data_IF_485271018583
#
_entry.id   IF_485271018583
#
_cell.length_a   1.000
_cell.length_b   1.000
_cell.length_c   1.000
_cell.angle_alpha   90.00
_cell.angle_beta   90.00
_cell.angle_gamma   90.00
#
_symmetry.space_group_name_H-M   'P 1'
#
loop_
_entity.id
_entity.type
_entity.pdbx_description
1 polymer ?
#
# COMPACT_ATOMS: atom_id res chain seq x y z
N UNK A 1 48.33 -12.72 -4.40
CA UNK A 1 46.87 -12.66 -3.30
C UNK A 1 45.55 -12.31 -4.00
N UNK A 2 44.49 -13.31 -4.54
CA UNK A 2 43.83 -13.74 -3.68
C UNK A 2 42.40 -12.44 -3.76
N UNK A 3 41.97 -12.60 -4.50
CA UNK A 3 40.21 -13.30 -4.58
C UNK A 3 39.68 -12.30 -3.94
N UNK A 4 38.25 -12.42 -3.89
CA UNK A 4 37.22 -11.12 -3.28
C UNK A 4 37.00 -10.20 -4.15
N UNK A 5 36.27 -9.91 -5.25
CA UNK A 5 34.19 -9.82 -5.07
C UNK A 5 34.20 -9.98 -6.66
N UNK A 6 34.11 -11.43 -6.98
CA UNK A 6 33.06 -11.89 -8.05
C UNK A 6 31.84 -12.72 -7.58
N UNK A 7 31.19 -11.63 -7.35
CA UNK A 7 29.97 -12.31 -6.18
C UNK A 7 28.72 -11.89 -6.97
N UNK A 8 28.16 -12.48 -7.83
CA UNK A 8 26.96 -12.15 -8.37
C UNK A 8 26.16 -11.09 -7.69
N UNK A 9 26.00 -9.45 -8.40
CA UNK A 9 24.76 -8.90 -8.56
C UNK A 9 23.68 -9.06 -9.21
N UNK A 10 24.05 -10.43 -9.78
CA UNK A 10 22.65 -11.37 -10.50
C UNK A 10 21.97 -11.97 -9.90
N UNK A 11 22.09 -12.39 -8.69
CA UNK A 11 21.46 -13.74 -7.63
C UNK A 11 20.28 -13.20 -6.86
N UNK A 12 20.23 -11.38 -6.47
CA UNK A 12 18.75 -11.10 -5.74
C UNK A 12 17.55 -10.96 -6.59
N UNK A 13 17.60 -10.77 -7.68
CA UNK A 13 16.42 -11.43 -8.81
C UNK A 13 15.99 -12.57 -9.07
N UNK A 14 15.88 -13.15 -7.81
CA UNK A 14 14.94 -14.44 -7.96
C UNK A 14 13.85 -14.41 -9.36
N UNK A 15 13.97 -14.42 -10.29
CA UNK A 15 13.26 -15.07 -11.28
C UNK A 15 11.98 -15.49 -10.73
N UNK A 16 11.05 -13.96 -10.21
CA UNK A 16 9.77 -14.06 -9.96
C UNK A 16 9.34 -14.20 -11.53
N UNK A 17 8.17 -15.35 -11.60
CA UNK A 17 7.36 -15.66 -13.32
C UNK A 17 6.97 -14.03 -13.20
N UNK A 18 7.11 -14.31 -14.51
CA UNK A 18 6.46 -13.12 -15.54
C UNK A 18 5.29 -12.90 -15.01
N UNK A 19 4.43 -12.08 -14.05
CA UNK A 19 2.56 -12.36 -13.67
C UNK A 19 2.57 -12.38 -12.38
N UNK A 20 3.42 -12.21 -11.63
CA UNK A 20 3.18 -12.07 -10.01
C UNK A 20 2.47 -10.89 -10.28
N UNK A 21 1.75 -11.08 -9.06
CA UNK A 21 0.67 -9.38 -9.01
C UNK A 21 0.73 -8.73 -7.81
N UNK A 22 1.17 -7.14 -7.36
CA UNK A 22 1.50 -7.17 -6.53
C UNK A 22 0.44 -5.67 -5.79
N UNK A 23 -0.47 -6.10 -4.94
CA UNK A 23 -1.19 -4.78 -4.74
C UNK A 23 -0.55 -4.04 -3.39
N UNK A 24 0.01 -2.26 -3.70
CA UNK A 24 0.19 -1.40 -2.85
C UNK A 24 -0.25 -1.19 -2.18
N UNK A 25 -0.78 -0.74 -1.30
CA UNK A 25 -2.03 0.08 -0.43
C UNK A 25 -1.61 0.85 0.33
N UNK A 26 -1.88 2.14 0.31
CA UNK A 26 -1.99 3.36 1.38
C UNK A 26 -3.09 3.80 2.06
N UNK A 27 -2.72 3.35 3.54
CA UNK A 27 -3.83 3.63 4.31
C UNK A 27 -4.86 5.28 4.36
N UNK A 28 -6.06 4.83 4.45
CA UNK A 28 -6.66 6.67 4.78
C UNK A 28 -6.16 7.33 6.00
N UNK A 29 -6.12 8.65 5.94
CA UNK A 29 -6.19 9.16 7.01
C UNK A 29 -7.40 9.67 7.83
N UNK A 30 -7.08 9.28 9.31
CA UNK A 30 -8.61 9.39 10.26
C UNK A 30 -8.99 10.71 10.47
N UNK A 31 -7.96 11.56 10.44
CA UNK A 31 -8.63 12.67 9.67
C UNK A 31 -9.23 13.17 8.60
N UNK A 32 -10.09 12.31 8.26
CA UNK A 32 -10.73 12.37 6.54
C UNK A 32 -11.75 11.37 7.18
N UNK A 33 -12.31 11.26 7.63
CA UNK A 33 -13.58 10.53 8.27
C UNK A 33 -14.52 11.64 7.75
N UNK A 34 -15.63 11.33 7.60
CA UNK A 34 -17.18 12.04 8.00
C UNK A 34 -16.82 13.63 6.94
N UNK A 35 -15.06 13.52 6.33
CA UNK A 35 -15.83 14.65 5.02
C UNK A 35 -16.19 14.61 3.41
N UNK A 36 -17.11 15.10 3.49
CA UNK A 36 -18.28 14.96 2.46
C UNK A 36 -17.55 15.78 1.55
N UNK A 37 -16.92 17.18 1.60
CA UNK A 37 -16.58 17.80 0.75
C UNK A 37 -14.95 17.68 0.21
N UNK A 38 -15.30 16.56 -0.68
CA UNK A 38 -14.09 15.98 -1.77
C UNK A 38 -13.24 17.07 -1.89
N UNK A 39 -13.68 18.00 -2.74
CA UNK A 39 -12.69 19.44 -3.29
C UNK A 39 -12.22 20.43 -2.93
N UNK A 40 -12.92 20.71 -1.54
CA UNK A 40 -12.31 21.52 -0.87
C UNK A 40 -10.89 21.02 -0.30
N UNK A 41 -11.50 19.31 0.29
CA UNK A 41 -10.35 18.64 1.25
C UNK A 41 -9.39 18.23 0.10
N UNK A 42 -9.57 17.85 -0.83
CA UNK A 42 -8.44 17.75 -2.08
C UNK A 42 -7.31 18.76 -2.08
N UNK A 43 -7.91 19.93 -2.93
CA UNK A 43 -6.55 21.06 -2.72
C UNK A 43 -5.65 21.60 -1.75
N UNK A 44 -6.31 21.26 -0.12
CA UNK A 44 -5.81 21.31 0.37
C UNK A 44 -4.58 20.71 1.16
N UNK A 45 -4.54 19.06 0.63
CA UNK A 45 -3.86 17.91 1.16
C UNK A 45 -2.63 17.63 0.50
N UNK A 46 -3.83 17.54 -1.02
CA UNK A 46 -3.11 16.11 -1.68
C UNK A 46 -2.39 16.56 -2.99
N UNK A 47 -0.98 17.47 -2.61
CA UNK A 47 -0.30 18.12 -3.31
C UNK A 47 1.11 16.63 -3.12
N UNK A 48 0.70 15.48 -2.59
CA UNK A 48 2.05 15.11 -2.00
C UNK A 48 1.39 13.59 -2.40
N UNK A 49 1.55 12.93 -3.20
CA UNK A 49 1.74 11.83 -4.01
C UNK A 49 2.81 10.80 -2.91
N UNK A 50 2.68 9.82 -2.08
CA UNK A 50 3.15 9.15 -1.36
C UNK A 50 4.70 8.59 -2.19
N UNK A 51 5.58 9.23 -2.27
CA UNK A 51 6.87 8.86 -3.51
C UNK A 51 7.42 7.67 -2.84
N UNK A 52 7.19 7.10 -1.41
CA UNK A 52 7.70 5.91 -1.39
C UNK A 52 7.03 4.64 -1.64
N UNK A 53 5.80 4.85 -1.74
CA UNK A 53 4.65 3.74 -2.66
C UNK A 53 5.06 3.90 -4.32
N UNK A 54 5.07 4.77 -4.62
CA UNK A 54 5.48 4.91 -6.27
C UNK A 54 6.62 4.65 -6.83
N UNK A 55 7.57 4.58 -5.80
CA UNK A 55 9.09 4.17 -6.18
C UNK A 55 9.55 3.23 -5.52
N UNK A 56 8.56 2.65 -5.25
CA UNK A 56 8.28 0.70 -4.82
C UNK A 56 7.78 0.29 -5.77
N UNK A 57 6.69 0.79 -6.33
CA UNK A 57 5.85 0.06 -7.37
C UNK A 57 6.38 0.34 -8.67
N UNK A 58 7.24 1.22 -9.24
CA UNK A 58 8.25 1.20 -10.22
C UNK A 58 9.48 0.36 -10.13
N UNK A 59 9.72 0.13 -9.20
CA UNK A 59 11.11 -1.01 -8.54
C UNK A 59 10.42 -1.83 -9.02
N UNK A 60 9.46 -2.50 -8.51
CA UNK A 60 9.01 -3.64 -8.56
C UNK A 60 8.55 -4.42 -9.89
N UNK A 61 7.63 -3.01 -10.81
CA UNK A 61 7.36 -3.18 -12.15
C UNK A 61 8.76 -3.38 -13.19
N UNK A 62 9.84 -2.63 -13.10
CA UNK A 62 10.94 -2.77 -13.07
C UNK A 62 11.61 -4.39 -13.16
N UNK A 63 11.32 -4.70 -11.89
CA UNK A 63 11.32 -6.62 -11.55
C UNK A 63 10.71 -7.65 -12.65
N UNK A 64 9.77 -7.13 -13.18
CA UNK A 64 8.77 -7.62 -13.97
C UNK A 64 7.23 -8.02 -13.36
N UNK A 65 7.16 -7.42 -11.86
CA UNK A 65 5.94 -7.53 -11.18
C UNK A 65 4.40 -6.87 -11.84
N UNK A 66 3.41 -7.48 -12.28
CA UNK A 66 2.42 -6.32 -12.34
C UNK A 66 1.97 -6.18 -11.02
N UNK A 67 1.69 -4.61 -11.29
CA UNK A 67 1.96 -3.29 -9.72
C UNK A 67 0.58 -2.52 -10.24
N UNK A 68 -0.45 -2.79 -8.75
CA UNK A 68 -1.38 -1.77 -8.58
C UNK A 68 -1.19 -0.97 -7.34
N UNK A 69 -1.50 0.54 -7.38
CA UNK A 69 -1.39 1.26 -6.12
C UNK A 69 -2.68 1.51 -5.83
N UNK A 70 -2.92 1.02 -4.85
CA UNK A 70 -4.14 1.43 -3.70
C UNK A 70 -4.57 2.99 -3.19
N UNK A 71 -4.49 4.03 -3.11
CA UNK A 71 -4.89 5.16 -2.70
C UNK A 71 -6.22 5.20 -1.70
N UNK A 72 -6.00 4.66 -0.44
CA UNK A 72 -7.53 4.46 0.05
C UNK A 72 -7.72 5.45 0.52
N UNK A 73 -7.09 7.20 0.58
CA UNK A 73 -6.95 8.33 1.28
C UNK A 73 -8.12 9.10 0.14
N UNK A 74 -7.91 8.23 -1.12
CA UNK A 74 -8.11 8.93 -2.35
C UNK A 74 -9.62 8.46 -2.64
N UNK A 75 -9.52 7.03 -2.35
CA UNK A 75 -11.16 6.67 -2.53
C UNK A 75 -12.23 6.67 -1.09
N UNK A 76 -11.77 7.13 -0.30
CA UNK A 76 -12.24 7.14 0.98
C UNK A 76 -13.06 8.61 0.62
N UNK A 77 -12.30 9.68 0.20
CA UNK A 77 -12.86 11.17 0.14
C UNK A 77 -13.51 11.18 -1.52
N UNK A 78 -12.99 10.54 -2.39
CA UNK A 78 -13.70 10.73 -3.90
C UNK A 78 -14.84 10.02 -3.95
N UNK A 79 -15.06 8.81 -3.34
CA UNK A 79 -16.11 7.51 -3.82
C UNK A 79 -16.66 7.39 -2.54
N UNK A 80 -15.97 6.75 -1.28
CA UNK A 80 -16.50 6.95 -0.15
C UNK A 80 -17.16 7.69 0.76
N UNK A 81 -17.10 9.30 0.56
CA UNK A 81 -17.52 10.37 1.15
C UNK A 81 -17.27 10.63 2.75
N UNK A 82 -15.98 10.03 2.74
CA UNK A 82 -15.67 10.00 4.32
C UNK A 82 -15.91 8.80 4.89
N UNK A 83 -16.24 7.79 4.84
CA UNK A 83 -16.54 6.86 5.44
C UNK A 83 -15.99 5.66 5.08
N UNK A 84 -15.03 4.99 6.25
CA UNK A 84 -14.23 4.09 6.58
C UNK A 84 -14.88 2.49 5.61
N UNK A 85 -16.04 2.39 6.06
CA UNK A 85 -17.27 1.02 5.62
C UNK A 85 -16.63 0.73 4.21
N UNK A 86 -16.80 1.91 3.84
CA UNK A 86 -16.94 1.81 1.80
C UNK A 86 -15.09 1.08 1.29
N UNK A 87 -14.22 1.82 1.83
CA UNK A 87 -12.73 1.01 1.84
C UNK A 87 -12.79 -0.56 2.36
N UNK A 88 -13.64 -0.58 3.79
CA UNK A 88 -13.25 -1.93 4.37
C UNK A 88 -14.10 -2.71 3.80
N UNK A 89 -15.16 -2.74 2.95
CA UNK A 89 -16.21 -3.61 3.05
C UNK A 89 -16.78 -4.11 1.74
N UNK A 90 -15.96 -2.74 0.80
CA UNK A 90 -16.40 -2.88 -0.90
C UNK A 90 -15.18 -2.68 -1.50
N UNK A 91 -14.29 -1.57 -1.30
CA UNK A 91 -13.24 -1.31 -1.99
C UNK A 91 -12.19 -2.40 -1.97
N UNK A 92 -12.10 -3.21 -1.03
CA UNK A 92 -10.89 -4.23 -0.72
C UNK A 92 -11.54 -5.60 -1.57
N UNK A 93 -12.63 -5.86 -1.32
CA UNK A 93 -12.96 -6.97 -1.83
C UNK A 93 -12.75 -6.91 -3.36
N UNK A 94 -13.47 -5.80 -4.07
CA UNK A 94 -13.03 -5.50 -4.85
C UNK A 94 -11.92 -5.34 -6.00
N UNK A 95 -11.29 -4.75 -5.15
CA UNK A 95 -9.65 -5.15 -5.60
C UNK A 95 -9.05 -6.42 -5.39
N UNK A 96 -9.23 -7.48 -4.71
CA UNK A 96 -9.24 -8.44 -4.73
C UNK A 96 -9.59 -9.22 -5.60
N UNK A 97 -10.74 -9.31 -5.63
CA UNK A 97 -11.62 -10.27 -7.33
C UNK A 97 -11.87 -9.45 -8.48
N UNK A 98 -10.83 -8.38 -8.62
CA UNK A 98 -10.52 -8.17 -9.77
C UNK A 98 -9.33 -8.00 -10.51
N UNK A 99 -8.24 -8.25 -9.28
CA UNK A 99 -6.90 -8.00 -9.59
C UNK A 99 -6.33 -8.93 -9.20
N UNK A 100 -6.70 -9.69 -8.41
CA UNK A 100 -6.38 -11.33 -7.66
C UNK A 100 -4.99 -10.85 -7.41
N UNK A 101 -4.58 -9.86 -6.44
CA UNK A 101 -2.98 -9.94 -6.18
C UNK A 101 -2.56 -11.41 -5.09
N UNK A 102 -0.98 -11.45 -5.39
CA UNK A 102 -0.38 -12.53 -5.07
C UNK A 102 -0.29 -12.34 -3.84
N UNK A 103 0.76 -10.75 -3.64
CA UNK A 103 1.48 -9.99 -2.83
C UNK A 103 0.79 -9.04 -2.87
N UNK A 104 0.26 -8.58 -1.15
CA UNK A 104 -0.26 -7.19 -0.51
C UNK A 104 0.57 -6.54 0.07
N UNK A 105 1.09 -5.21 -0.12
CA UNK A 105 1.69 -4.29 0.94
C UNK A 105 1.01 -3.51 1.33
N UNK A 106 1.12 -2.84 2.40
CA UNK A 106 0.60 -2.16 3.57
C UNK A 106 1.64 -1.30 3.53
N UNK A 107 1.38 0.48 3.31
CA UNK A 107 2.46 1.06 3.73
C UNK A 107 1.84 1.59 4.89
N UNK A 108 2.84 1.63 6.09
CA UNK A 108 2.66 1.78 7.63
C UNK A 108 3.62 3.04 8.09
N UNK A 109 3.21 3.57 7.97
CA UNK A 109 3.65 5.42 9.54
C UNK A 109 2.38 5.85 10.27
N UNK A 110 3.56 5.93 11.33
CA UNK A 110 3.64 5.83 12.93
C UNK A 110 1.94 6.29 13.34
N UNK A 111 1.46 7.47 12.47
CA UNK A 111 0.32 8.41 12.53
C UNK A 111 -1.31 7.54 11.96
N UNK A 112 -0.83 6.86 10.91
CA UNK A 112 -1.90 6.12 10.21
C UNK A 112 -1.69 4.76 10.34
N UNK A 113 -1.48 4.06 11.68
CA UNK A 113 -1.05 2.43 11.86
C UNK A 113 -2.58 1.81 12.73
N UNK A 114 -3.58 2.80 12.66
CA UNK A 114 -4.91 2.20 13.57
C UNK A 114 -5.32 1.83 12.20
N UNK A 115 -5.53 2.38 10.90
CA UNK A 115 -6.02 2.23 9.17
C UNK A 115 -5.22 1.09 8.95
N UNK A 116 -4.11 1.68 8.90
CA UNK A 116 -3.19 0.58 8.44
C UNK A 116 -3.25 -1.09 9.32
N UNK A 117 -4.15 -1.15 9.87
CA UNK A 117 -4.16 -2.12 10.96
C UNK A 117 -5.65 -2.87 10.36
N UNK A 118 -6.93 -1.90 10.60
CA UNK A 118 -7.80 -2.31 10.28
C UNK A 118 -8.27 -2.42 8.48
N UNK A 119 -7.06 -1.89 7.80
CA UNK A 119 -6.99 -2.33 6.28
C UNK A 119 -6.50 -4.40 6.71
N UNK A 120 -5.58 -4.24 6.81
CA UNK A 120 -5.04 -5.47 7.35
C UNK A 120 -5.70 -6.52 7.55
N UNK A 121 -6.51 -6.23 8.21
CA UNK A 121 -8.04 -6.95 9.12
C UNK A 121 -9.07 -7.31 7.94
N UNK A 122 -9.35 -6.22 6.99
CA UNK A 122 -10.17 -6.37 5.80
C UNK A 122 -9.66 -7.58 4.81
N UNK A 123 -7.88 -7.30 4.77
CA UNK A 123 -7.28 -8.50 3.68
C UNK A 123 -7.40 -9.79 4.43
N UNK A 124 -7.83 -9.73 5.81
CA UNK A 124 -7.61 -11.25 6.11
C UNK A 124 -8.74 -11.94 5.92
N UNK A 125 -9.95 -11.11 6.55
CA UNK A 125 -11.24 -11.78 6.08
C UNK A 125 -11.44 -11.89 4.65
N UNK A 126 -11.00 -11.10 3.98
CA UNK A 126 -10.75 -11.46 2.20
C UNK A 126 -10.45 -13.27 1.96
N UNK A 127 -9.04 -13.38 2.27
CA UNK A 127 -8.09 -14.27 2.73
C UNK A 127 -8.75 -15.55 3.18
N UNK A 128 -9.23 -15.14 4.74
CA UNK A 128 -10.26 -16.26 5.15
C UNK A 128 -11.55 -16.93 4.43
N UNK A 129 -12.23 -16.46 3.24
CA UNK A 129 -12.82 -16.31 2.00
C UNK A 129 -12.57 -17.43 1.54
N UNK A 130 -10.98 -17.73 1.15
CA UNK A 130 -10.75 -18.67 -0.02
C UNK A 130 -9.66 -17.62 -1.05
N UNK A 131 -9.63 -16.41 -0.78
CA UNK A 131 -8.49 -15.85 -1.82
C UNK A 131 -7.08 -16.03 -1.49
N UNK A 132 -6.24 -16.83 -2.22
CA UNK A 132 -4.70 -16.97 -2.08
C UNK A 132 -3.98 -16.00 -2.23
N UNK A 133 -3.55 -14.94 -1.19
CA UNK A 133 -2.22 -14.41 -1.34
C UNK A 133 -1.74 -14.18 -0.28
N UNK A 134 0.10 -13.86 -0.26
CA UNK A 134 0.81 -13.40 1.16
C UNK A 134 0.24 -12.20 1.34
N UNK A 135 -0.24 -11.94 2.63
CA UNK A 135 0.00 -10.44 3.03
C UNK A 135 1.70 -10.09 3.92
N UNK A 136 1.99 -9.10 3.46
CA UNK A 136 2.81 -8.11 3.88
C UNK A 136 2.77 -7.13 4.58
N UNK A 137 3.23 -6.78 5.55
CA UNK A 137 3.44 -5.04 6.07
C UNK A 137 4.67 -4.30 5.56
N UNK A 138 4.72 -3.20 4.89
CA UNK A 138 5.62 -2.67 4.80
C UNK A 138 6.24 -1.26 5.06
N UNK A 139 6.11 -1.63 6.82
CA UNK A 139 6.70 -0.71 7.56
C UNK A 139 7.69 0.30 6.81
N UNK A 140 7.56 1.92 7.31
CA UNK A 140 7.94 2.97 7.05
C UNK A 140 8.49 3.78 8.59
N UNK A 141 9.80 3.44 8.73
CA UNK A 141 9.78 3.50 10.01
C UNK A 141 10.57 5.74 9.72
N UNK A 142 9.67 6.12 9.83
CA UNK A 142 10.29 7.74 9.85
C UNK A 142 10.16 8.14 11.63
N UNK A 143 11.81 8.44 11.67
CA UNK A 143 12.03 8.99 13.10
C UNK A 143 11.36 10.22 12.86
N UNK A 144 10.54 10.72 13.97
CA UNK A 144 10.24 12.43 14.40
C UNK A 144 11.30 12.19 15.74
N UNK A 145 12.70 12.92 15.00
CA UNK A 145 13.57 13.68 15.88
C UNK A 145 12.28 15.18 16.08
N UNK A 146 11.92 14.90 17.60
CA UNK A 146 11.54 16.17 18.26
C UNK A 146 12.65 16.96 18.52
N UNK A 147 13.28 18.02 17.51
CA UNK A 147 14.02 19.19 17.51
C UNK A 147 13.30 20.20 18.60
N UNK A 148 13.67 19.95 20.57
CA UNK A 148 13.10 20.62 20.96
C UNK A 148 13.66 22.11 20.57
N UNK A 149 12.88 23.35 20.89
CA UNK A 149 13.23 24.36 20.75
C UNK A 149 12.24 25.19 21.27
#
# INVERSE_FOLDING_TARGET
MKHFLSGSKSEFIQKHSSGTRVLLCQPWDHFDEGKIDAKKHLKSRWNLPNYGMVLLGTIAQKAGYTVKIFDAESELVMKGEGNPAYILNYRIPLLISCFHPDILGISCISARWPEAYQMAQAFNREREKGSNFKLTTIVRSFYYSFGNK
#
